data_IF_345932881926
#
_entry.id   IF_345932881926
#
_cell.length_a   1.000
_cell.length_b   1.000
_cell.length_c   1.000
_cell.angle_alpha   90.00
_cell.angle_beta   90.00
_cell.angle_gamma   90.00
#
_symmetry.space_group_name_H-M   'P 1'
#
loop_
_entity.id
_entity.type
_entity.pdbx_description
1 polymer ?
#
# COMPACT_ATOMS: atom_id res chain seq x y z
N UNK A 1 -18.35 -10.71 7.17
CA UNK A 1 -16.92 -10.07 7.33
C UNK A 1 -16.43 -9.16 6.11
N UNK A 2 -16.21 -8.06 5.90
CA UNK A 2 -16.00 -7.06 5.21
C UNK A 2 -15.68 -7.48 3.72
N UNK A 3 -15.57 -7.13 2.81
CA UNK A 3 -15.33 -7.48 1.54
C UNK A 3 -14.29 -6.36 1.17
N UNK A 4 -13.02 -6.64 0.70
CA UNK A 4 -12.15 -5.75 0.37
C UNK A 4 -12.28 -5.53 -1.23
N UNK A 5 -12.00 -4.64 -1.67
CA UNK A 5 -11.18 -3.85 -3.17
C UNK A 5 -10.29 -2.95 -2.87
N UNK A 6 -8.98 -3.46 -3.90
CA UNK A 6 -7.39 -2.92 -3.72
C UNK A 6 -7.65 -2.31 -5.26
N UNK A 7 -7.71 -0.56 -5.47
CA UNK A 7 -7.53 -0.40 -6.90
C UNK A 7 -5.81 0.13 -6.73
N UNK A 8 -5.30 -0.50 -8.18
CA UNK A 8 -3.98 -0.05 -8.22
C UNK A 8 -3.42 0.33 -9.31
N UNK A 9 -2.81 0.99 -9.49
CA UNK A 9 -1.68 0.98 -10.75
C UNK A 9 -0.10 0.84 -11.03
N UNK A 10 0.59 1.36 -12.23
CA UNK A 10 1.43 1.70 -12.25
C UNK A 10 2.36 2.63 -12.30
N UNK A 11 1.79 3.48 -11.54
CA UNK A 11 1.93 4.78 -11.41
C UNK A 11 1.44 5.88 -12.48
N UNK A 12 0.84 6.78 -12.19
CA UNK A 12 0.29 8.00 -12.99
C UNK A 12 -0.74 7.40 -13.99
N UNK A 13 -0.82 6.00 -13.54
CA UNK A 13 -2.35 5.48 -14.71
C UNK A 13 -3.60 5.55 -14.14
N UNK A 14 -3.71 6.69 -13.48
CA UNK A 14 -5.19 7.09 -13.39
C UNK A 14 -5.82 6.13 -12.15
N UNK A 15 -5.66 4.88 -11.73
CA UNK A 15 -6.24 4.19 -10.31
C UNK A 15 -7.66 5.31 -10.28
N UNK A 16 -7.52 6.36 -9.43
CA UNK A 16 -8.59 7.54 -9.16
C UNK A 16 -9.98 7.46 -9.97
N UNK A 17 -10.13 7.06 -11.06
CA UNK A 17 -10.57 7.09 -11.84
C UNK A 17 -11.88 6.22 -11.70
N UNK A 18 -11.30 4.78 -11.23
CA UNK A 18 -11.80 3.63 -11.03
C UNK A 18 -12.12 4.14 -9.37
N UNK A 19 -11.72 4.36 -8.49
CA UNK A 19 -12.27 4.56 -7.58
C UNK A 19 -13.13 5.49 -7.14
N UNK A 20 -13.78 6.88 -7.81
CA UNK A 20 -14.33 7.98 -8.62
C UNK A 20 -15.55 6.89 -8.77
N UNK A 21 -15.66 6.17 -9.64
CA UNK A 21 -16.69 5.26 -10.44
C UNK A 21 -17.21 3.90 -9.24
N UNK A 22 -16.30 3.77 -8.37
CA UNK A 22 -16.62 2.49 -7.08
C UNK A 22 -17.58 3.39 -5.97
N UNK A 23 -17.41 4.61 -5.74
CA UNK A 23 -18.09 5.50 -5.24
C UNK A 23 -19.35 5.53 -5.40
N UNK A 24 -19.78 5.24 -6.91
CA UNK A 24 -20.98 5.56 -7.15
C UNK A 24 -22.43 4.46 -6.59
N UNK A 25 -21.27 3.23 -6.06
CA UNK A 25 -22.50 1.87 -6.37
C UNK A 25 -22.49 2.06 -4.16
N UNK A 26 -24.06 1.72 -4.30
CA UNK A 26 -24.37 1.12 -3.20
C UNK A 26 -23.58 0.38 -2.05
N UNK A 27 -23.70 0.78 -0.85
CA UNK A 27 -23.04 0.04 0.33
C UNK A 27 -21.11 0.24 -0.12
N UNK A 28 -21.13 0.87 -0.59
CA UNK A 28 -19.32 0.97 -0.87
C UNK A 28 -18.97 2.17 0.25
N UNK A 29 -17.69 1.55 0.69
CA UNK A 29 -16.88 2.80 1.14
C UNK A 29 -15.25 3.20 0.62
N UNK A 30 -14.72 4.26 0.55
CA UNK A 30 -13.61 4.43 -0.05
C UNK A 30 -12.18 5.39 1.14
N UNK A 31 -12.04 4.26 1.37
CA UNK A 31 -10.40 4.88 2.55
C UNK A 31 -10.14 6.11 2.10
N UNK A 32 -10.18 7.12 2.67
CA UNK A 32 -9.08 8.57 2.22
C UNK A 32 -7.63 8.41 2.41
N UNK A 33 -7.25 7.82 0.98
CA UNK A 33 -5.73 8.16 0.65
C UNK A 33 -5.35 6.56 0.33
N UNK A 34 -4.17 6.87 0.26
CA UNK A 34 -3.14 5.18 -0.15
C UNK A 34 -3.28 4.21 1.19
N UNK A 35 -3.55 3.48 0.88
CA UNK A 35 -3.07 2.09 2.18
C UNK A 35 -2.02 1.20 1.70
N UNK A 36 -1.14 1.41 1.83
CA UNK A 36 0.28 0.96 1.23
C UNK A 36 0.97 0.14 2.20
N UNK A 37 0.81 -0.24 3.48
CA UNK A 37 1.01 -1.01 4.47
C UNK A 37 1.32 -2.18 3.91
N UNK A 38 1.17 -2.87 2.96
CA UNK A 38 1.68 -4.36 2.41
C UNK A 38 2.69 -4.38 1.62
N UNK A 39 2.80 -2.82 1.44
CA UNK A 39 4.05 -3.02 -0.09
C UNK A 39 5.35 -1.99 0.18
N UNK A 40 4.78 -0.70 0.86
CA UNK A 40 6.08 0.20 1.00
C UNK A 40 7.22 -0.44 2.28
N UNK A 41 8.40 0.01 1.78
CA UNK A 41 9.46 -0.35 2.50
C UNK A 41 9.31 -0.11 4.24
N UNK A 42 9.60 -1.57 5.15
CA UNK A 42 9.67 -1.55 6.10
C UNK A 42 7.96 -2.07 6.57
N UNK A 43 7.24 -2.63 5.32
CA UNK A 43 5.80 -2.92 5.27
C UNK A 43 5.31 -4.22 5.51
N UNK A 44 4.42 -4.67 5.54
CA UNK A 44 4.45 -6.07 5.91
C UNK A 44 4.49 -7.43 4.81
N UNK A 45 5.18 -6.94 3.77
CA UNK A 45 5.87 -8.22 3.01
C UNK A 45 7.59 -7.83 3.42
N UNK A 46 8.05 -6.46 4.75
CA UNK A 46 9.35 -6.64 4.34
C UNK A 46 9.42 -7.56 5.66
N UNK A 47 8.33 -6.99 6.56
CA UNK A 47 8.43 -7.66 7.87
C UNK A 47 8.21 -9.46 7.72
N UNK A 48 7.08 -10.28 6.81
CA UNK A 48 7.15 -11.36 6.48
C UNK A 48 8.08 -12.21 6.04
N UNK A 49 9.26 -11.18 5.10
CA UNK A 49 10.08 -11.46 4.71
C UNK A 49 11.59 -11.79 5.75
N UNK A 50 11.42 -11.04 6.79
CA UNK A 50 12.43 -11.14 8.07
C UNK A 50 12.17 -12.34 8.69
N UNK A 51 11.01 -12.22 9.24
CA UNK A 51 10.60 -13.10 10.21
C UNK A 51 10.14 -14.32 10.29
N UNK A 52 10.02 -14.86 8.89
CA UNK A 52 9.52 -16.07 8.38
C UNK A 52 10.56 -16.77 7.45
N UNK A 53 10.32 -15.52 6.35
CA UNK A 53 11.26 -16.63 5.15
C UNK A 53 12.86 -16.05 5.42
N UNK A 54 13.51 -15.25 5.63
CA UNK A 54 14.86 -15.44 6.17
C UNK A 54 15.41 -14.93 7.62
N UNK A 55 14.97 -16.13 8.22
CA UNK A 55 15.00 -15.62 10.05
C UNK A 55 16.84 -15.29 10.20
N UNK A 56 16.96 -14.86 11.22
CA UNK A 56 17.86 -14.24 11.78
C UNK A 56 17.31 -13.41 13.16
N UNK A 57 18.08 -13.78 14.67
CA UNK A 57 18.00 -13.14 15.81
C UNK A 57 17.89 -11.76 15.89
N UNK A 58 19.00 -11.28 14.94
CA UNK A 58 19.49 -9.42 14.79
C UNK A 58 18.62 -9.09 13.54
N UNK A 59 18.01 -10.09 13.29
CA UNK A 59 16.94 -9.10 11.89
C UNK A 59 15.48 -8.88 12.59
N UNK A 60 15.16 -9.44 13.36
CA UNK A 60 13.46 -9.42 13.74
C UNK A 60 13.74 -8.34 14.62
N UNK A 61 14.52 -8.05 15.59
CA UNK A 61 14.45 -7.16 16.51
C UNK A 61 14.50 -5.65 15.72
N UNK A 62 15.32 -5.34 14.22
CA UNK A 62 15.31 -4.29 13.47
C UNK A 62 14.51 -4.10 12.54
N UNK A 63 13.42 -5.75 12.02
CA UNK A 63 12.41 -5.80 11.28
C UNK A 63 10.96 -5.14 12.18
N UNK A 64 11.16 -5.49 13.45
CA UNK A 64 9.97 -4.87 14.17
C UNK A 64 10.63 -3.60 14.26
N UNK A 65 10.77 -2.95 14.55
CA UNK A 65 11.60 -1.99 14.97
C UNK A 65 11.28 -0.71 14.26
N UNK A 66 11.64 -1.08 12.74
CA UNK A 66 11.37 -0.83 11.23
C UNK A 66 9.72 -0.57 11.19
N UNK A 67 9.06 -1.45 11.39
CA UNK A 67 7.70 -2.00 10.88
C UNK A 67 7.17 -0.68 11.87
N UNK A 68 7.28 -0.97 13.28
CA UNK A 68 7.00 -0.12 14.08
C UNK A 68 6.97 1.66 14.32
N UNK A 69 8.61 1.88 13.36
CA UNK A 69 8.56 3.49 12.90
C UNK A 69 7.69 3.11 12.18
N UNK A 70 7.57 2.85 11.25
CA UNK A 70 6.52 2.97 9.62
C UNK A 70 5.34 3.17 10.45
N UNK A 71 4.30 2.38 10.95
CA UNK A 71 3.12 2.33 11.48
C UNK A 71 2.81 4.13 12.53
N UNK A 72 4.20 4.51 12.98
CA UNK A 72 4.01 5.60 13.50
C UNK A 72 4.11 6.73 12.58
N UNK A 73 4.17 6.67 11.61
CA UNK A 73 4.11 7.29 10.39
C UNK A 73 2.97 7.91 9.94
N UNK A 74 2.78 6.08 9.31
CA UNK A 74 1.56 6.19 9.30
C UNK A 74 -0.15 6.98 10.13
N UNK A 75 0.17 6.41 10.99
CA UNK A 75 -0.85 6.85 12.15
C UNK A 75 -0.36 8.34 12.85
N UNK A 76 0.57 9.09 12.42
CA UNK A 76 0.49 10.43 12.71
C UNK A 76 0.32 11.85 11.30
N UNK A 77 -0.66 12.48 12.38
CA UNK A 77 -1.17 13.51 11.25
C UNK A 77 -0.60 14.38 10.66
N UNK A 78 -1.13 14.68 9.98
CA UNK A 78 -0.84 15.82 8.52
C UNK A 78 -0.94 17.26 8.84
N UNK A 79 0.19 17.93 9.53
CA UNK A 79 0.27 19.28 9.47
C UNK A 79 0.83 20.22 9.12
N UNK A 80 1.26 21.82 9.17
CA UNK A 80 2.21 22.53 8.46
C UNK A 80 3.57 22.46 9.21
N UNK A 81 3.46 22.02 10.51
CA UNK A 81 4.87 22.06 11.60
C UNK A 81 4.75 20.52 11.45
N UNK A 82 4.04 19.26 11.50
CA UNK A 82 4.67 18.21 11.81
C UNK A 82 5.36 17.75 10.91
N UNK A 83 5.66 16.69 11.30
CA UNK A 83 6.22 15.83 10.65
C UNK A 83 5.68 14.76 9.75
N UNK A 84 6.24 14.60 8.45
CA UNK A 84 5.21 13.82 7.07
C UNK A 84 4.57 12.82 8.28
N UNK A 85 3.27 12.53 7.37
CA UNK A 85 2.41 11.48 8.54
C UNK A 85 1.24 10.95 7.46
N UNK A 86 0.50 10.37 7.51
CA UNK A 86 -0.60 9.43 7.10
C UNK A 86 -2.08 10.01 7.57
N UNK A 87 -2.12 10.35 9.04
CA UNK A 87 -3.41 10.37 9.43
C UNK A 87 -4.21 9.59 9.57
N UNK A 88 -3.90 7.65 9.50
CA UNK A 88 -4.50 6.97 9.40
C UNK A 88 -5.34 7.00 10.78
N UNK A 89 -4.70 7.19 12.15
CA UNK A 89 -5.50 6.78 13.39
C UNK A 89 -6.90 8.09 13.32
N UNK A 90 -7.07 8.95 12.94
CA UNK A 90 -8.17 9.88 12.76
C UNK A 90 -8.97 9.78 11.32
N UNK A 91 -8.44 8.83 10.37
CA UNK A 91 -9.42 8.43 8.98
C UNK A 91 -9.93 7.38 9.54
N UNK A 92 -9.05 6.23 10.33
CA UNK A 92 -9.92 5.24 10.51
C UNK A 92 -10.60 5.28 12.29
N UNK A 93 -10.42 6.74 12.80
CA UNK A 93 -11.19 6.77 14.10
C UNK A 93 -10.44 5.60 15.06
N UNK A 94 -9.58 5.50 14.83
CA UNK A 94 -8.99 4.26 15.70
C UNK A 94 -7.26 4.60 16.49
N UNK A 95 -6.94 4.33 17.58
CA UNK A 95 -5.48 4.18 17.55
C UNK A 95 -4.97 3.11 17.09
N UNK A 96 -4.36 3.52 15.86
CA UNK A 96 -3.07 2.93 15.13
C UNK A 96 -2.44 1.99 15.58
N UNK A 97 -1.41 2.95 16.47
CA UNK A 97 -0.31 2.58 16.95
C UNK A 97 -0.95 1.43 18.13
N UNK A 98 -1.37 1.43 19.02
CA UNK A 98 -2.02 0.57 19.98
C UNK A 98 -2.60 -0.56 19.18
N UNK A 99 -3.05 -0.60 18.10
CA UNK A 99 -3.26 -1.60 16.69
C UNK A 99 -1.95 -2.38 16.25
N UNK A 100 -1.10 -1.67 16.02
CA UNK A 100 0.59 -2.26 15.47
C UNK A 100 1.22 -3.10 16.10
N UNK A 101 0.83 -2.41 17.51
CA UNK A 101 2.34 -2.57 18.90
C UNK A 101 1.28 -4.25 19.30
N UNK A 102 -0.07 -3.97 19.53
CA UNK A 102 -1.31 -5.44 19.64
C UNK A 102 -0.81 -6.61 18.81
N UNK A 103 -0.73 -6.06 17.09
CA UNK A 103 -0.53 -6.80 16.31
C UNK A 103 1.49 -7.85 16.48
N UNK A 104 2.10 -6.56 16.77
CA UNK A 104 3.41 -7.12 16.82
C UNK A 104 3.60 -7.83 18.13
N UNK A 105 3.01 -7.53 19.29
CA UNK A 105 3.12 -8.20 20.63
C UNK A 105 2.38 -9.56 20.03
N UNK A 106 1.09 -10.08 19.17
CA UNK A 106 1.02 -11.25 19.16
C UNK A 106 1.47 -12.19 18.18
N UNK A 107 2.72 -11.60 17.36
CA UNK A 107 3.26 -12.19 16.19
C UNK A 107 4.99 -12.25 16.97
N UNK A 108 5.57 -12.03 17.81
CA UNK A 108 6.36 -11.71 18.90
C UNK A 108 6.85 -13.12 20.40
N UNK A 109 7.42 -13.72 20.24
CA UNK A 109 7.77 -14.93 21.05
C UNK A 109 8.51 -14.33 22.35
N UNK A 110 9.35 -13.45 22.33
CA UNK A 110 10.02 -13.07 23.40
C UNK A 110 10.35 -11.84 23.28
N UNK A 111 10.28 -10.52 24.37
CA UNK A 111 10.91 -8.99 24.62
C UNK A 111 12.17 -9.53 25.62
N UNK A 112 13.43 -8.93 25.38
CA UNK A 112 14.24 -8.81 26.32
C UNK A 112 15.57 -7.80 26.27
N UNK A 113 16.35 -7.61 27.01
CA UNK A 113 17.26 -6.66 27.09
C UNK A 113 18.59 -6.86 26.60
N UNK A 114 18.77 -6.16 25.45
CA UNK A 114 19.94 -6.53 24.50
C UNK A 114 20.63 -5.15 24.40
N UNK A 115 22.02 -5.15 23.90
CA UNK A 115 22.56 -4.04 23.22
C UNK A 115 23.55 -4.96 21.81
N UNK A 116 23.30 -4.72 20.82
CA UNK A 116 23.88 -4.89 19.65
C UNK A 116 24.41 -3.73 19.07
N UNK A 117 25.42 -4.10 18.04
CA UNK A 117 26.19 -2.98 17.24
C UNK A 117 25.09 -2.69 15.83
N UNK A 118 24.14 -3.49 15.53
CA UNK A 118 23.46 -3.08 14.44
C UNK A 118 22.99 -1.75 15.09
N UNK A 119 22.20 -1.55 16.32
CA UNK A 119 21.54 -0.43 16.35
C UNK A 119 22.57 0.73 16.43
N UNK A 120 23.43 0.85 16.26
CA UNK A 120 24.46 1.84 16.07
C UNK A 120 25.20 2.24 14.65
N UNK A 121 24.42 1.58 13.30
CA UNK A 121 24.85 2.19 12.34
C UNK A 121 23.99 2.99 11.91
N UNK A 122 23.22 3.50 11.90
CA UNK A 122 22.72 4.75 11.42
C UNK A 122 22.42 6.30 12.76
N UNK A 123 23.03 5.70 13.52
CA UNK A 123 22.65 6.61 14.59
C UNK A 123 24.22 8.15 14.76
N UNK A 124 23.51 9.09 15.05
CA UNK A 124 24.55 10.58 14.49
C UNK A 124 25.79 10.03 16.05
N UNK A 125 26.74 10.85 15.63
CA UNK A 125 28.28 10.65 15.68
C UNK A 125 28.16 10.98 17.07
N UNK A 126 27.17 12.13 17.94
CA UNK A 126 26.83 12.95 19.05
C UNK A 126 26.77 11.74 19.70
N UNK A 127 25.64 10.89 19.48
CA UNK A 127 25.01 10.04 20.10
C UNK A 127 25.42 9.14 20.63
N UNK A 128 26.22 8.30 19.36
CA UNK A 128 27.53 7.33 19.51
C UNK A 128 28.43 7.50 20.79
N UNK A 129 29.02 8.65 20.34
CA UNK A 129 30.00 9.47 21.85
C UNK A 129 29.29 9.05 23.01
N UNK A 130 27.51 9.51 23.42
CA UNK A 130 27.08 9.16 24.60
C UNK A 130 27.08 7.91 24.73
N UNK A 131 27.06 6.87 24.28
CA UNK A 131 26.61 5.60 24.18
C UNK A 131 28.16 5.26 24.47
N UNK A 132 28.85 5.60 24.19
CA UNK A 132 30.39 5.35 24.39
C UNK A 132 30.88 5.21 25.53
N UNK A 133 30.84 7.10 26.28
CA UNK A 133 30.84 7.20 27.25
C UNK A 133 29.96 6.60 28.54
N UNK A 134 28.80 6.49 28.38
CA UNK A 134 28.24 5.08 29.57
C UNK A 134 29.06 3.62 29.02
N UNK A 135 29.14 3.29 28.42
CA UNK A 135 29.90 1.97 28.47
C UNK A 135 31.66 2.28 29.47
N UNK A 136 31.90 3.62 29.00
CA UNK A 136 32.94 3.14 29.82
C UNK A 136 32.92 3.48 31.58
N UNK A 137 31.83 4.36 31.94
CA UNK A 137 31.53 4.37 33.65
C UNK A 137 30.64 2.91 33.62
N UNK A 138 30.24 2.07 32.92
CA UNK A 138 30.21 0.89 33.33
C UNK A 138 28.98 1.06 33.34
N UNK A 139 28.20 1.81 32.56
CA UNK A 139 26.31 1.92 32.31
C UNK A 139 26.52 1.07 31.04
N UNK A 140 24.60 0.38 31.35
CA UNK A 140 24.08 -0.37 30.10
C UNK A 140 23.90 0.56 28.85
N UNK A 141 24.13 -0.02 27.63
CA UNK A 141 22.98 0.40 26.04
C UNK A 141 22.10 -0.28 26.02
N UNK A 142 21.61 -1.33 26.89
CA UNK A 142 20.93 -2.31 26.78
C UNK A 142 19.37 -1.50 26.33
N UNK A 143 18.42 -1.93 25.24
CA UNK A 143 17.42 -1.42 25.15
C UNK A 143 16.53 -2.96 24.93
N UNK A 144 15.32 -2.59 24.66
CA UNK A 144 14.33 -3.76 24.42
C UNK A 144 14.12 -4.33 23.25
N UNK A 145 14.89 -5.62 22.82
CA UNK A 145 15.08 -6.55 22.06
C UNK A 145 14.00 -7.25 21.58
N UNK A 146 13.15 -7.38 20.55
CA UNK A 146 12.19 -8.48 19.58
C UNK A 146 12.91 -10.16 19.03
N UNK A 147 12.36 -11.43 19.96
CA UNK A 147 12.45 -12.25 19.19
C UNK A 147 11.42 -12.83 18.77
N UNK A 148 11.02 -13.02 17.42
CA UNK A 148 10.10 -13.31 16.81
C UNK A 148 10.34 -14.42 15.65
N UNK A 149 9.87 -15.43 15.99
CA UNK A 149 9.59 -16.98 14.94
C UNK A 149 8.43 -17.54 14.33
N UNK A 150 7.63 -16.51 14.15
CA UNK A 150 6.51 -16.84 13.89
C UNK A 150 6.15 -17.73 12.55
N UNK A 151 5.31 -19.57 12.12
CA UNK A 151 5.34 -19.22 10.98
C UNK A 151 4.18 -18.69 9.93
N UNK A 152 4.53 -19.21 8.91
CA UNK A 152 3.81 -18.77 7.88
C UNK A 152 2.35 -18.33 8.07
N UNK A 153 1.60 -19.36 8.73
CA UNK A 153 0.35 -19.51 8.82
C UNK A 153 -0.12 -18.57 9.78
N UNK A 154 1.08 -18.84 11.07
CA UNK A 154 0.25 -17.67 12.16
C UNK A 154 0.49 -15.91 11.91
N UNK A 155 2.36 -15.86 11.03
CA UNK A 155 2.31 -14.67 10.28
C UNK A 155 0.74 -13.96 9.85
N UNK A 156 0.44 -15.12 8.94
CA UNK A 156 -0.78 -14.58 7.72
C UNK A 156 -2.24 -14.54 8.97
N UNK A 157 -2.74 -15.07 9.76
CA UNK A 157 -3.55 -15.00 10.42
C UNK A 157 -3.45 -13.79 11.27
N UNK A 158 -2.34 -13.65 12.17
CA UNK A 158 -2.16 -12.39 12.99
C UNK A 158 -2.36 -11.12 11.80
N UNK A 159 -2.13 -11.29 10.90
CA UNK A 159 -1.74 -9.59 10.05
C UNK A 159 -3.22 -9.81 9.33
N UNK A 160 -4.02 -10.62 9.14
CA UNK A 160 -5.56 -10.21 8.40
C UNK A 160 -6.04 -10.06 9.85
N UNK A 161 -6.00 -10.57 11.16
CA UNK A 161 -6.76 -10.17 12.29
C UNK A 161 -6.62 -8.26 12.53
N UNK A 162 -4.97 -8.08 12.34
CA UNK A 162 -4.25 -6.38 12.72
C UNK A 162 -5.31 -5.97 11.49
N UNK A 163 -5.10 -6.00 10.03
CA UNK A 163 -5.58 -5.28 9.08
C UNK A 163 -7.11 -5.22 9.27
N UNK A 164 -8.10 -5.94 9.66
CA UNK A 164 -9.55 -6.19 9.72
C UNK A 164 -10.04 -5.31 11.28
N UNK A 165 -8.97 -5.40 11.84
CA UNK A 165 -9.05 -4.80 13.37
C UNK A 165 -9.13 -2.90 12.95
N UNK A 166 -8.01 -2.66 11.97
CA UNK A 166 -7.91 -1.28 11.80
C UNK A 166 -9.24 -0.57 11.21
N UNK A 167 -9.98 -1.05 10.08
CA UNK A 167 -11.40 -0.90 9.65
C UNK A 167 -12.70 -1.28 10.29
N UNK A 168 -12.59 -2.14 11.11
CA UNK A 168 -13.88 -2.64 11.72
C UNK A 168 -14.96 -1.47 12.24
N UNK A 169 -13.91 -0.53 12.77
CA UNK A 169 -15.02 0.01 13.35
C UNK A 169 -15.50 1.10 12.66
N UNK A 170 -14.67 1.36 11.24
CA UNK A 170 -14.94 2.36 10.28
C UNK A 170 -15.98 1.92 9.50
N UNK A 171 -15.89 0.70 9.25
CA UNK A 171 -16.87 -0.07 8.44
C UNK A 171 -18.20 -0.28 8.66
N UNK A 172 -18.05 -0.67 10.31
CA UNK A 172 -19.71 -0.47 11.06
C UNK A 172 -20.71 0.97 11.21
N UNK A 173 -19.24 1.80 11.36
CA UNK A 173 -20.17 2.89 11.77
C UNK A 173 -20.56 3.65 10.04
N UNK A 174 -19.84 3.50 9.54
CA UNK A 174 -20.31 3.88 7.83
C UNK A 174 -21.10 3.10 7.25
N UNK A 175 -21.93 2.22 7.61
CA UNK A 175 -22.70 0.87 7.12
C UNK A 175 -22.23 -0.03 5.86
N UNK A 176 -20.93 0.09 5.68
CA UNK A 176 -20.64 -0.11 4.61
C UNK A 176 -20.04 -1.61 4.33
N UNK A 177 -20.12 -2.25 3.25
CA UNK A 177 -20.46 -3.98 2.85
C UNK A 177 -18.75 -3.79 2.41
N UNK A 178 -18.47 -2.95 1.48
CA UNK A 178 -17.05 -3.42 0.70
C UNK A 178 -16.07 -2.33 0.81
N UNK A 179 -15.37 -2.37 1.19
CA UNK A 179 -13.93 -1.20 1.35
C UNK A 179 -13.04 -1.34 0.20
N UNK A 180 -12.85 -0.22 -0.18
CA UNK A 180 -12.30 0.21 -1.47
C UNK A 180 -11.12 1.25 -0.77
N UNK A 181 -10.12 0.43 -1.36
CA UNK A 181 -8.33 0.97 -0.87
C UNK A 181 -7.57 0.83 -1.98
N UNK A 182 -7.14 2.70 -1.89
CA UNK A 182 -5.77 2.69 -2.96
C UNK A 182 -4.65 2.02 -2.65
N UNK A 183 -4.28 2.18 -4.47
CA UNK A 183 -2.97 1.08 -3.67
C UNK A 183 -2.38 0.59 -2.78
N UNK A 184 -3.30 -0.58 -2.14
CA UNK A 184 -3.27 -1.59 -1.08
C UNK A 184 -2.51 -3.00 -1.79
N UNK A 185 -2.88 -3.67 -3.09
CA UNK A 185 -2.05 -4.59 -3.40
C UNK A 185 -1.16 -4.14 -4.61
N UNK A 186 0.13 -4.15 -5.20
CA UNK A 186 1.08 -3.52 -5.44
C UNK A 186 0.76 -4.60 -6.76
N UNK A 187 0.15 -4.35 -8.07
CA UNK A 187 -0.12 -4.86 -9.56
C UNK A 187 1.41 -5.78 -10.04
N UNK A 188 2.49 -5.62 -9.42
CA UNK A 188 3.90 -6.55 -9.33
C UNK A 188 4.10 -7.63 -8.31
N UNK A 189 3.42 -7.45 -7.40
CA UNK A 189 3.30 -8.83 -6.21
C UNK A 189 2.36 -8.81 -5.89
N UNK A 190 0.63 -9.74 -6.53
CA UNK A 190 -0.56 -9.39 -6.08
C UNK A 190 -0.47 -10.74 -4.82
N UNK A 191 -0.13 -12.01 -5.10
CA UNK A 191 -0.60 -13.34 -4.45
C UNK A 191 0.39 -12.85 -2.90
N UNK A 192 1.69 -12.43 -2.81
CA UNK A 192 2.40 -11.90 -1.35
C UNK A 192 1.33 -10.86 -0.77
N UNK A 193 0.63 -10.12 -1.62
CA UNK A 193 -0.17 -8.56 -0.61
C UNK A 193 -1.39 -9.29 -0.51
N UNK A 194 -1.60 -9.94 -1.36
CA UNK A 194 -3.05 -10.15 -1.33
C UNK A 194 -3.67 -11.10 0.25
N UNK A 195 -2.81 -12.14 0.26
CA UNK A 195 -3.06 -12.92 1.17
C UNK A 195 -2.73 -11.94 2.83
N UNK A 196 -2.35 -10.92 2.73
CA UNK A 196 -2.31 -10.58 4.10
C UNK A 196 -4.03 -10.00 4.36
N UNK A 197 -5.18 -10.14 3.23
CA UNK A 197 -6.25 -9.42 3.52
C UNK A 197 -7.28 -10.82 3.96
N UNK A 198 -8.47 -11.23 4.18
CA UNK A 198 -9.19 -11.89 4.35
C UNK A 198 -10.22 -12.67 3.08
N UNK A 199 -10.25 -11.41 2.06
CA UNK A 199 -11.28 -11.12 0.92
C UNK A 199 -10.90 -10.01 0.33
N UNK A 200 -10.13 -10.20 -0.50
CA UNK A 200 -9.74 -9.11 -1.21
C UNK A 200 -9.49 -9.02 -2.82
N UNK A 201 -10.26 -8.53 -3.67
CA UNK A 201 -10.25 -8.16 -5.04
C UNK A 201 -9.78 -7.18 -5.76
N UNK A 202 -9.01 -7.18 -6.67
CA UNK A 202 -7.29 -5.94 -6.93
C UNK A 202 -8.35 -5.62 -8.19
N UNK A 203 -8.43 -4.40 -8.37
CA UNK A 203 -8.17 -3.63 -9.94
C UNK A 203 -7.29 -3.24 -10.26
N UNK A 204 -6.37 -3.35 -11.33
CA UNK A 204 -5.44 -2.76 -12.19
C UNK A 204 -5.58 -2.02 -12.99
N UNK A 205 -5.48 -0.77 -12.71
CA UNK A 205 -5.83 0.16 -14.29
C UNK A 205 -4.23 0.39 -14.90
N UNK A 206 -4.16 0.26 -16.22
CA UNK A 206 -3.22 1.10 -16.78
C UNK A 206 -3.82 1.64 -17.78
N UNK A 207 -2.84 2.57 -18.53
CA UNK A 207 -2.92 3.81 -19.76
C UNK A 207 -1.76 3.90 -20.55
N UNK A 208 -2.04 4.47 -21.64
CA UNK A 208 -1.11 4.87 -22.50
C UNK A 208 0.05 5.26 -22.26
N UNK A 209 1.08 4.60 -22.65
CA UNK A 209 2.63 4.63 -21.54
C UNK A 209 2.86 6.56 -22.36
N UNK A 210 1.97 7.11 -23.23
CA UNK A 210 2.49 8.25 -23.96
C UNK A 210 2.11 9.40 -22.56
N UNK A 211 0.52 9.25 -22.38
CA UNK A 211 0.05 9.82 -21.83
C UNK A 211 0.63 9.84 -19.98
N UNK A 212 1.11 8.61 -19.87
CA UNK A 212 1.63 8.80 -18.07
C UNK A 212 3.36 9.51 -18.52
N UNK A 213 4.19 9.48 -20.01
CA UNK A 213 5.31 10.05 -20.05
C UNK A 213 4.95 11.13 -19.86
N UNK A 214 3.87 11.88 -20.26
CA UNK A 214 3.42 13.33 -20.99
C UNK A 214 3.42 14.24 -18.88
N UNK A 215 2.60 13.44 -18.32
CA UNK A 215 2.11 13.58 -16.97
C UNK A 215 3.70 14.28 -16.26
N UNK A 216 4.27 12.88 -16.39
CA UNK A 216 5.65 12.69 -15.58
C UNK A 216 6.37 14.15 -15.90
N UNK A 217 6.74 13.99 -17.13
CA UNK A 217 7.37 15.28 -17.03
C UNK A 217 6.82 16.61 -16.97
N UNK A 218 5.57 16.69 -17.22
CA UNK A 218 5.06 17.59 -16.78
C UNK A 218 5.06 18.24 -15.32
N UNK A 219 4.65 17.15 -14.49
CA UNK A 219 4.83 17.21 -12.40
C UNK A 219 6.31 17.14 -12.11
N UNK A 220 7.18 16.57 -13.07
CA UNK A 220 8.73 16.86 -12.73
C UNK A 220 8.67 15.43 -11.30
N UNK A 221 8.10 14.33 -11.17
CA UNK A 221 8.20 13.68 -10.08
C UNK A 221 8.43 12.20 -10.46
N UNK A 222 8.94 11.48 -9.76
CA UNK A 222 9.78 10.30 -9.89
C UNK A 222 10.63 10.21 -11.08
N UNK A 223 10.68 9.11 -11.81
CA UNK A 223 11.60 9.45 -13.12
C UNK A 223 11.40 11.02 -14.41
N UNK A 224 10.07 11.13 -14.09
CA UNK A 224 9.75 12.75 -14.44
C UNK A 224 10.75 13.54 -14.58
N UNK A 225 11.35 13.90 -13.28
CA UNK A 225 12.44 14.57 -12.82
C UNK A 225 13.89 14.46 -13.96
N UNK A 226 14.21 13.84 -14.37
CA UNK A 226 15.03 13.20 -15.02
C UNK A 226 14.42 13.53 -16.22
N UNK A 227 13.21 13.24 -16.57
CA UNK A 227 12.86 13.15 -18.51
C UNK A 227 12.58 14.54 -18.95
N UNK A 228 13.07 15.36 -17.90
CA UNK A 228 12.95 16.80 -18.46
C UNK A 228 14.26 17.31 -19.27
N UNK A 229 15.40 16.30 -18.91
CA UNK A 229 16.37 17.02 -19.93
C UNK A 229 16.82 15.97 -21.00
N UNK A 230 17.40 16.19 -21.94
CA UNK A 230 17.72 15.78 -23.77
C UNK A 230 18.42 14.34 -23.25
N UNK A 231 17.19 13.13 -24.28
CA UNK A 231 17.72 12.00 -23.86
C UNK A 231 16.82 10.97 -22.88
N UNK A 232 15.75 11.52 -22.87
CA UNK A 232 14.65 11.28 -21.52
C UNK A 232 13.77 9.96 -22.10
N UNK A 233 13.35 9.64 -23.36
CA UNK A 233 12.40 8.73 -24.20
C UNK A 233 12.73 7.57 -23.62
N UNK A 234 14.22 7.04 -23.79
CA UNK A 234 14.61 5.66 -24.02
C UNK A 234 14.40 5.16 -22.18
N UNK A 235 15.00 6.23 -21.56
CA UNK A 235 15.15 6.08 -20.02
C UNK A 235 13.75 5.65 -19.34
N UNK A 236 12.71 6.88 -19.93
CA UNK A 236 10.99 5.98 -19.70
C UNK A 236 10.75 4.68 -19.89
N UNK A 237 11.16 4.35 -21.72
CA UNK A 237 10.67 2.93 -22.08
C UNK A 237 10.68 2.03 -21.59
N UNK A 238 12.41 1.99 -20.73
CA UNK A 238 13.21 1.06 -20.13
C UNK A 238 11.93 1.15 -18.65
N UNK A 239 12.31 2.27 -18.22
CA UNK A 239 11.43 2.25 -16.97
C UNK A 239 10.10 1.39 -16.47
N UNK A 240 9.11 2.17 -18.00
CA UNK A 240 7.98 1.75 -18.12
C UNK A 240 7.43 0.00 -18.28
N UNK A 241 8.30 -0.58 -19.17
CA UNK A 241 8.98 -1.94 -19.02
C UNK A 241 9.28 -2.55 -18.22
N UNK A 242 10.19 -2.25 -17.18
CA UNK A 242 10.93 -3.07 -16.05
C UNK A 242 9.39 -3.20 -15.07
N UNK A 243 8.59 -2.00 -14.79
CA UNK A 243 7.83 -1.76 -14.44
C UNK A 243 6.52 -2.98 -14.71
N UNK A 244 6.32 -3.52 -15.60
CA UNK A 244 5.45 -4.34 -16.45
C UNK A 244 5.99 -5.80 -16.57
N UNK A 245 7.32 -5.99 -16.65
CA UNK A 245 7.80 -7.31 -17.09
C UNK A 245 7.33 -8.11 -16.19
N UNK A 246 7.16 -8.27 -14.59
CA UNK A 246 6.56 -9.61 -14.30
C UNK A 246 4.93 -9.70 -14.06
N UNK A 247 4.14 -8.82 -15.87
CA UNK A 247 3.21 -9.67 -16.07
C UNK A 247 3.44 -11.19 -16.84
N UNK A 248 4.19 -11.26 -17.20
CA UNK A 248 4.39 -13.08 -17.73
C UNK A 248 4.86 -13.99 -16.67
N UNK A 249 5.48 -13.85 -15.45
CA UNK A 249 5.50 -14.62 -14.36
C UNK A 249 4.61 -15.29 -13.68
N UNK A 250 3.42 -14.36 -13.79
CA UNK A 250 2.30 -14.79 -12.79
C UNK A 250 1.46 -15.82 -13.83
N UNK A 251 1.93 -16.23 -14.54
CA UNK A 251 1.24 -17.34 -15.67
C UNK A 251 0.94 -18.47 -14.67
N UNK A 252 1.41 -19.10 -13.85
CA UNK A 252 1.09 -20.31 -12.79
C UNK A 252 0.15 -20.44 -12.36
N UNK A 253 -0.62 -19.98 -11.64
CA UNK A 253 -1.67 -19.37 -10.76
C UNK A 253 -2.93 -19.05 -11.23
N UNK A 254 -3.70 -19.66 -12.09
CA UNK A 254 -4.92 -20.00 -12.12
C UNK A 254 -6.27 -19.03 -11.30
N UNK A 255 -5.49 -19.46 -10.33
CA UNK A 255 -6.94 -19.04 -9.09
C UNK A 255 -6.75 -17.67 -9.09
N UNK A 256 -5.23 -16.78 -8.75
CA UNK A 256 -5.41 -15.72 -8.59
C UNK A 256 -6.16 -14.79 -9.92
N UNK A 257 -5.57 -15.14 -10.79
CA UNK A 257 -6.32 -14.39 -11.70
C UNK A 257 -7.92 -14.08 -11.69
N UNK A 258 -8.72 -15.10 -10.51
CA UNK A 258 -9.96 -14.43 -10.51
C UNK A 258 -10.62 -13.48 -9.27
N UNK A 259 -9.30 -12.93 -8.68
CA UNK A 259 -9.92 -12.19 -7.91
C UNK A 259 -8.95 -10.71 -8.36
N UNK A 260 -8.21 -10.73 -10.24
CA UNK A 260 -8.27 -9.70 -10.86
C UNK A 260 -8.71 -9.60 -11.76
N UNK A 261 -9.50 -7.88 -11.86
CA UNK A 261 -9.77 -6.98 -13.23
C UNK A 261 -8.28 -6.18 -13.60
N UNK A 262 -8.42 -6.67 -14.84
CA UNK A 262 -6.99 -4.92 -15.52
C UNK A 262 -8.01 -4.42 -16.84
N UNK A 263 -7.96 -3.32 -16.60
CA UNK A 263 -9.31 -2.05 -17.38
C UNK A 263 -7.35 -0.92 -17.49
N UNK A 264 -8.21 -0.25 -19.36
CA UNK A 264 -7.05 0.96 -19.07
C UNK A 264 -8.05 1.85 -18.76
N UNK A 265 -6.78 3.11 -18.62
CA UNK A 265 -7.49 4.09 -18.11
C UNK A 265 -8.71 4.90 -19.02
N UNK A 266 -7.71 4.49 -20.58
CA UNK A 266 -8.84 5.44 -22.09
C UNK A 266 -10.41 4.60 -21.73
N UNK A 267 -10.86 3.35 -21.84
CA UNK A 267 -11.08 2.73 -21.36
C UNK A 267 -12.81 2.98 -20.64
N UNK A 268 -12.16 3.76 -19.19
CA UNK A 268 -13.44 4.29 -18.27
C UNK A 268 -14.00 5.74 -18.86
N UNK A 269 -13.48 6.24 -19.99
CA UNK A 269 -13.64 7.45 -20.28
C UNK A 269 -14.33 7.32 -21.74
N UNK A 270 -13.53 6.71 -22.83
CA UNK A 270 -14.50 6.48 -23.97
C UNK A 270 -15.63 5.08 -23.94
N UNK A 271 -15.15 4.30 -23.32
CA UNK A 271 -15.95 2.88 -23.34
C UNK A 271 -16.84 2.67 -22.09
N UNK A 272 -17.31 3.66 -21.15
CA UNK A 272 -17.46 3.90 -19.62
C UNK A 272 -18.78 2.76 -19.52
N UNK A 273 -19.95 2.78 -20.48
CA UNK A 273 -21.05 1.55 -20.07
C UNK A 273 -19.86 0.06 -20.10
N UNK A 274 -18.88 -0.23 -20.76
CA UNK A 274 -18.88 -1.43 -21.09
C UNK A 274 -17.95 -1.80 -20.24
N UNK A 275 -17.05 -0.56 -19.66
CA UNK A 275 -16.45 -0.45 -18.49
C UNK A 275 -16.83 -1.17 -17.28
N UNK A 276 -18.08 -0.18 -17.02
CA UNK A 276 -18.72 -0.26 -15.32
C UNK A 276 -19.39 -1.78 -15.30
N UNK A 277 -19.94 -2.00 -16.81
CA UNK A 277 -20.07 -3.71 -17.02
C UNK A 277 -19.23 -4.47 -16.72
N UNK A 278 -17.96 -4.90 -17.11
CA UNK A 278 -17.02 -5.47 -16.77
C UNK A 278 -16.68 -5.35 -15.36
N UNK A 279 -16.64 -4.06 -14.69
CA UNK A 279 -16.53 -3.94 -12.66
C UNK A 279 -17.45 -4.63 -12.03
N UNK A 280 -18.86 -4.24 -12.68
CA UNK A 280 -20.18 -5.33 -11.86
C UNK A 280 -20.10 -6.83 -12.20
N UNK A 281 -19.62 -7.22 -13.11
CA UNK A 281 -19.35 -8.45 -13.43
C UNK A 281 -18.07 -9.30 -12.51
N UNK A 282 -17.06 -8.57 -12.56
CA UNK A 282 -16.09 -8.92 -11.73
C UNK A 282 -16.18 -8.74 -10.07
N UNK A 283 -17.01 -8.17 -9.60
CA UNK A 283 -17.08 -7.57 -8.12
C UNK A 283 -18.31 -8.66 -7.67
N UNK A 284 -19.30 -8.99 -8.90
CA UNK A 284 -20.78 -10.20 -8.66
C UNK A 284 -21.88 -9.19 -8.63
N UNK A 285 -23.01 -10.47 -8.13
CA UNK A 285 -24.27 -10.00 -8.28
C UNK A 285 -24.61 -9.47 -6.80
N UNK A 286 -25.49 -8.22 -7.07
CA UNK A 286 -26.19 -7.64 -6.34
C UNK A 286 -26.12 -6.24 -5.82
N UNK A 287 -25.43 -6.00 -6.70
CA UNK A 287 -24.48 -4.84 -7.04
C UNK A 287 -25.48 -3.64 -7.69
N UNK A 288 -25.57 -2.66 -6.66
CA UNK A 288 -26.23 -1.13 -7.71
C UNK A 288 -25.87 0.11 -7.67
N UNK A 289 -25.43 0.41 -9.10
CA UNK A 289 -24.60 1.78 -9.31
C UNK A 289 -25.26 2.77 -9.35
N UNK A 290 -26.01 3.50 -8.48
CA UNK A 290 -27.06 4.22 -7.75
C UNK A 290 -26.66 5.56 -8.33
N UNK A 291 -25.44 5.93 -8.20
CA UNK A 291 -24.80 7.84 -8.46
C UNK A 291 -23.99 7.77 -9.43
N UNK A 292 -24.48 7.05 -10.37
CA UNK A 292 -23.95 7.04 -12.13
C UNK A 292 -23.76 8.52 -11.79
N UNK A 293 -22.10 8.94 -12.51
CA UNK A 293 -21.61 10.19 -13.06
C UNK A 293 -21.78 11.23 -11.79
N UNK A 294 -21.75 11.08 -10.46
CA UNK A 294 -21.66 11.94 -9.81
C UNK A 294 -20.36 11.91 -9.03
N UNK A 295 -19.76 11.12 -8.90
CA UNK A 295 -18.29 10.76 -9.12
C UNK A 295 -16.82 10.79 -9.81
N UNK A 296 -17.72 10.17 -11.07
CA UNK A 296 -17.20 10.04 -12.43
C UNK A 296 -17.81 10.26 -13.27
N UNK A 297 -17.71 11.44 -14.31
CA UNK A 297 -18.01 11.51 -15.21
C UNK A 297 -17.41 11.64 -16.57
N UNK A 298 -17.88 10.63 -17.00
CA UNK A 298 -16.74 10.19 -18.68
C UNK A 298 -16.59 11.68 -19.14
N UNK A 299 -17.91 12.84 -19.81
CA UNK A 299 -18.00 13.35 -20.74
C UNK A 299 -17.69 14.76 -20.08
N UNK A 300 -17.04 14.89 -18.84
CA UNK A 300 -16.49 16.15 -18.29
C UNK A 300 -14.92 16.50 -18.77
N UNK A 301 -14.77 17.87 -18.72
CA UNK A 301 -13.62 18.30 -19.34
C UNK A 301 -12.53 17.69 -18.77
N UNK A 302 -13.02 17.43 -17.20
CA UNK A 302 -11.36 16.67 -16.67
C UNK A 302 -11.50 15.11 -16.91
N UNK A 303 -12.12 14.43 -17.48
CA UNK A 303 -12.12 12.93 -18.31
C UNK A 303 -11.66 13.14 -19.58
N UNK A 304 -11.93 14.09 -20.01
CA UNK A 304 -11.57 14.03 -21.66
C UNK A 304 -10.36 14.39 -21.63
N UNK A 305 -10.07 15.96 -21.03
CA UNK A 305 -8.48 16.58 -21.01
C UNK A 305 -7.50 15.13 -20.42
N UNK A 306 -7.52 14.28 -20.14
CA UNK A 306 -6.99 13.09 -19.19
C UNK A 306 -6.57 12.10 -20.45
N UNK A 307 -6.97 12.15 -21.86
CA UNK A 307 -6.67 11.10 -22.59
C UNK A 307 -6.05 11.43 -24.46
N UNK A 308 -5.20 11.12 -24.28
CA UNK A 308 -4.26 11.69 -25.33
C UNK A 308 -3.58 12.68 -24.92
N UNK A 309 -3.21 13.08 -23.99
CA UNK A 309 -2.09 13.93 -23.62
C UNK A 309 -1.05 14.61 -24.14
N UNK A 310 -0.46 12.87 -25.00
CA UNK A 310 0.95 13.44 -25.70
C UNK A 310 0.11 13.74 -27.35
N UNK A 311 -0.56 14.04 -27.85
CA UNK A 311 -1.20 14.81 -28.83
C UNK A 311 -1.16 16.47 -28.64
#
# INVERSE_FOLDING_TARGET
MPSYISVSGYGWSGSSACIDILKEFEGFGVFNGEFRIAKDPYGLIDLEESLVHNWDFVRHDVAIKDFLNYCKVLGRDTGLFSRSGKDFSNKLDVDFMSKSKTYVDKITDMVYLGDTSVHRYNIPAYKNFFMKIRSKIGESNAEFMYLARPDKSNFIKETRNYINSLFGDYIDSNKINTLVLDQAVPPTNISNSAQFFEKIKVIIIDRDPRDIYSNLVRNKVLIGADLSNSDSADKYIRWHKILRSNLQGEGSNKECYKDVLRLNFEDLVCNYEQSVSKIIDFIGVGIVHKNKYNYFNPESIRSKSNVGLWK
#
